data_IF_377490685448
#
_entry.id   IF_377490685448
#
_cell.length_a   1.000
_cell.length_b   1.000
_cell.length_c   1.000
_cell.angle_alpha   90.00
_cell.angle_beta   90.00
_cell.angle_gamma   90.00
#
_symmetry.space_group_name_H-M   'P 1'
#
loop_
_entity.id
_entity.type
_entity.pdbx_description
1 polymer ?
#
# COMPACT_ATOMS: atom_id res chain seq x y z
N UNK A 1 1.09 -20.57 -19.69
CA UNK A 1 0.66 -19.04 -19.29
C UNK A 1 2.47 -18.49 -19.83
N UNK A 2 2.33 -17.49 -19.95
CA UNK A 2 3.63 -16.86 -19.81
C UNK A 2 3.71 -15.55 -18.73
N UNK A 3 4.42 -15.66 -17.56
CA UNK A 3 4.53 -14.97 -17.05
C UNK A 3 4.81 -13.34 -16.97
N UNK A 4 4.59 -12.41 -16.34
CA UNK A 4 4.53 -11.16 -17.22
C UNK A 4 5.12 -10.78 -15.35
N UNK A 5 6.82 -10.22 -16.04
CA UNK A 5 7.40 -9.66 -14.51
C UNK A 5 7.67 -8.36 -14.77
N UNK A 6 7.54 -7.42 -13.56
CA UNK A 6 7.77 -5.76 -13.91
C UNK A 6 8.62 -5.77 -12.55
N UNK A 7 9.47 -5.23 -12.84
CA UNK A 7 10.46 -4.51 -11.97
C UNK A 7 11.06 -3.62 -11.78
N UNK A 8 11.64 -3.04 -10.66
CA UNK A 8 11.94 -1.54 -10.27
C UNK A 8 13.19 -1.90 -9.97
N UNK A 9 14.31 -1.67 -10.98
CA UNK A 9 15.58 -1.49 -10.55
C UNK A 9 16.48 -0.51 -9.87
N UNK A 10 15.62 0.74 -9.21
CA UNK A 10 15.84 1.63 -8.33
C UNK A 10 15.23 1.22 -6.87
N UNK A 11 14.07 0.33 -6.84
CA UNK A 11 13.93 -0.18 -5.71
C UNK A 11 14.64 -0.64 -4.59
N UNK A 12 14.57 -0.58 -3.54
CA UNK A 12 15.55 -0.89 -1.86
C UNK A 12 17.35 0.29 -2.20
N UNK A 13 17.27 1.40 -2.71
CA UNK A 13 18.34 2.13 -3.14
C UNK A 13 19.08 1.17 -4.38
N UNK A 14 18.46 0.98 -5.31
CA UNK A 14 19.43 0.46 -6.28
C UNK A 14 19.59 -0.88 -6.18
N UNK A 15 19.10 -1.65 -4.89
CA UNK A 15 19.59 -3.22 -5.01
C UNK A 15 18.78 -4.09 -5.64
N UNK A 16 17.32 -4.10 -6.07
CA UNK A 16 16.83 -4.86 -7.26
C UNK A 16 17.48 -4.83 -8.07
N UNK A 17 18.01 -3.65 -8.78
CA UNK A 17 19.05 -3.74 -10.08
C UNK A 17 19.90 -4.32 -10.10
N UNK A 18 20.92 -4.58 -9.09
CA UNK A 18 21.87 -5.59 -8.44
C UNK A 18 21.81 -6.67 -8.24
N UNK A 19 20.76 -7.32 -7.88
CA UNK A 19 20.58 -8.42 -7.49
C UNK A 19 19.10 -9.29 -8.86
N UNK A 20 18.91 -7.97 -9.77
CA UNK A 20 18.23 -8.67 -10.39
C UNK A 20 18.50 -9.98 -11.26
N UNK A 21 19.76 -10.14 -12.18
CA UNK A 21 20.15 -11.53 -12.54
C UNK A 21 20.03 -12.87 -11.68
N UNK A 22 20.24 -12.30 -10.33
CA UNK A 22 19.78 -13.81 -9.66
C UNK A 22 18.42 -14.28 -9.07
N UNK A 23 17.32 -12.74 -8.94
CA UNK A 23 15.95 -12.81 -9.13
C UNK A 23 15.34 -13.53 -10.49
N UNK A 24 15.75 -12.90 -11.45
CA UNK A 24 15.22 -13.39 -12.29
C UNK A 24 15.90 -15.02 -13.04
N UNK A 25 16.71 -15.59 -12.73
CA UNK A 25 17.25 -17.22 -12.81
C UNK A 25 16.22 -18.19 -11.78
N UNK A 26 16.40 -16.97 -10.36
CA UNK A 26 15.19 -18.06 -9.48
C UNK A 26 13.63 -17.55 -10.21
N UNK A 27 13.71 -16.62 -10.97
CA UNK A 27 12.07 -17.01 -11.07
C UNK A 27 11.86 -17.96 -12.54
N UNK A 28 12.93 -18.07 -13.09
CA UNK A 28 12.71 -19.00 -14.46
C UNK A 28 12.51 -20.13 -14.05
N UNK A 29 12.80 -21.05 -12.98
CA UNK A 29 12.93 -21.77 -12.56
C UNK A 29 11.24 -22.44 -11.73
N UNK A 30 11.02 -21.27 -11.24
CA UNK A 30 9.18 -21.17 -10.91
C UNK A 30 8.47 -21.24 -11.90
N UNK A 31 8.85 -20.03 -12.91
CA UNK A 31 8.01 -19.51 -14.13
C UNK A 31 8.84 -19.52 -15.34
N UNK A 32 8.89 -20.52 -16.37
CA UNK A 32 9.82 -21.37 -17.29
C UNK A 32 9.36 -20.06 -18.37
N UNK A 33 8.17 -19.77 -18.04
CA UNK A 33 7.86 -19.13 -19.81
C UNK A 33 7.43 -17.41 -18.90
N UNK A 34 8.64 -16.58 -18.94
CA UNK A 34 8.56 -15.49 -18.85
C UNK A 34 8.99 -14.41 -19.53
N UNK A 35 8.18 -13.11 -19.52
CA UNK A 35 9.09 -11.74 -19.83
C UNK A 35 9.16 -10.98 -18.76
N UNK A 36 10.01 -10.04 -19.04
CA UNK A 36 9.92 -8.90 -17.92
C UNK A 36 10.54 -7.82 -18.41
N UNK A 37 9.78 -6.40 -18.09
CA UNK A 37 9.57 -5.45 -18.44
C UNK A 37 10.29 -4.80 -16.72
N UNK A 38 11.27 -3.25 -17.36
CA UNK A 38 12.11 -2.38 -16.20
C UNK A 38 11.29 -1.08 -16.41
N UNK A 39 10.86 -0.86 -15.33
CA UNK A 39 10.02 0.45 -14.70
C UNK A 39 11.31 1.71 -15.01
N UNK A 40 11.46 2.46 -15.56
CA UNK A 40 12.18 3.83 -15.46
C UNK A 40 11.40 5.08 -14.58
N UNK A 41 10.19 5.05 -14.22
CA UNK A 41 9.68 6.37 -14.09
C UNK A 41 8.42 5.80 -12.74
N UNK A 42 8.29 6.53 -11.92
CA UNK A 42 7.12 6.38 -11.10
C UNK A 42 5.52 6.27 -11.72
N UNK A 43 4.83 5.37 -11.59
CA UNK A 43 3.25 5.12 -12.02
C UNK A 43 3.69 4.19 -13.28
N UNK A 44 4.85 4.09 -13.72
CA UNK A 44 4.88 3.41 -15.10
C UNK A 44 4.38 1.47 -14.80
N UNK A 45 5.05 1.26 -13.45
CA UNK A 45 4.57 -0.30 -13.27
C UNK A 45 2.80 -0.34 -13.39
N UNK A 46 2.37 0.89 -13.21
CA UNK A 46 0.08 0.70 -13.21
C UNK A 46 0.11 0.66 -15.13
N UNK A 47 0.38 1.31 -15.31
CA UNK A 47 0.78 1.33 -17.06
C UNK A 47 1.19 0.51 -17.64
N UNK A 48 2.23 -0.44 -17.36
CA UNK A 48 2.73 -1.81 -17.75
C UNK A 48 1.91 -3.17 -17.51
N UNK A 49 1.31 -3.18 -16.27
CA UNK A 49 0.12 -4.24 -15.79
C UNK A 49 -0.64 -3.50 -16.59
N UNK A 50 -1.37 -2.95 -16.66
CA UNK A 50 -3.08 -2.62 -17.42
C UNK A 50 -3.00 -2.83 -18.68
N UNK A 51 -1.91 -2.41 -19.66
CA UNK A 51 -1.09 -2.78 -20.88
C UNK A 51 -1.20 -4.21 -20.65
N UNK A 52 -0.44 -5.38 -20.50
CA UNK A 52 -0.43 -6.68 -20.01
C UNK A 52 -0.93 -7.31 -19.66
N UNK A 53 -2.09 -7.34 -19.25
CA UNK A 53 -3.73 -7.37 -18.72
C UNK A 53 -4.71 -7.70 -19.94
N UNK A 54 -4.58 -6.08 -20.89
CA UNK A 54 -5.55 -5.75 -21.67
C UNK A 54 -5.11 -6.95 -23.14
N UNK A 55 -3.49 -7.05 -23.21
CA UNK A 55 -3.02 -8.24 -23.86
C UNK A 55 -3.28 -9.61 -23.82
N UNK A 56 -3.57 -10.02 -22.50
CA UNK A 56 -3.91 -11.37 -22.00
C UNK A 56 -3.23 -11.83 -21.30
N UNK A 57 -2.14 -11.07 -21.15
CA UNK A 57 -1.34 -12.12 -19.91
C UNK A 57 -1.93 -11.65 -18.22
N UNK A 58 -2.21 -13.32 -18.25
CA UNK A 58 -3.03 -13.56 -16.57
C UNK A 58 -2.22 -13.70 -15.59
N UNK A 59 -0.64 -13.73 -15.05
CA UNK A 59 0.14 -14.20 -14.58
C UNK A 59 1.04 -12.68 -14.28
N UNK A 60 0.77 -11.67 -13.62
CA UNK A 60 1.29 -10.95 -13.16
C UNK A 60 2.51 -10.76 -12.01
N UNK A 61 3.76 -10.40 -12.08
CA UNK A 61 4.58 -10.47 -10.94
C UNK A 61 5.31 -9.08 -10.71
N UNK A 62 4.72 -8.14 -9.62
CA UNK A 62 6.04 -7.03 -9.03
C UNK A 62 6.88 -7.79 -8.44
N UNK A 63 7.93 -7.16 -9.04
CA UNK A 63 9.51 -7.29 -8.11
C UNK A 63 9.83 -6.18 -7.73
N UNK A 64 10.11 -5.81 -6.50
CA UNK A 64 10.72 -4.83 -6.06
C UNK A 64 10.48 -3.93 -4.53
N UNK A 65 10.05 -2.91 -4.14
CA UNK A 65 9.68 -2.41 -2.42
C UNK A 65 8.10 -2.41 -2.55
N UNK A 66 7.45 -2.08 -1.54
CA UNK A 66 6.12 -1.38 -1.20
C UNK A 66 5.37 -0.72 -2.19
N UNK A 67 5.98 0.31 -2.63
CA UNK A 67 5.47 1.49 -3.88
C UNK A 67 5.57 0.71 -5.08
N UNK A 68 6.36 -0.20 -5.56
CA UNK A 68 6.21 -0.89 -6.80
C UNK A 68 5.28 -2.13 -7.20
N UNK A 69 5.09 -2.69 -6.02
CA UNK A 69 3.92 -4.12 -5.57
C UNK A 69 2.41 -2.80 -5.48
N UNK A 70 2.07 -1.92 -5.22
CA UNK A 70 1.21 -1.00 -4.50
C UNK A 70 1.20 -0.36 -6.16
N UNK A 71 2.27 0.32 -6.95
CA UNK A 71 1.66 0.47 -8.85
C UNK A 71 1.82 -0.42 -9.50
N UNK A 72 2.09 -1.88 -9.51
CA UNK A 72 1.29 -2.64 -10.33
C UNK A 72 0.45 -3.22 -9.97
N UNK A 73 -0.41 -3.31 -8.33
CA UNK A 73 -1.66 -3.81 -7.83
C UNK A 73 -2.73 -2.82 -8.62
N UNK A 74 -2.30 -1.42 -8.60
CA UNK A 74 -3.48 -0.50 -9.37
C UNK A 74 -3.57 -0.30 -10.63
N UNK A 75 -2.38 -1.06 -11.69
CA UNK A 75 -2.74 -1.89 -12.98
C UNK A 75 -3.90 -2.54 -13.15
N UNK A 76 -4.07 -3.10 -11.78
CA UNK A 76 -5.54 -4.41 -11.98
C UNK A 76 -6.68 -3.80 -12.19
N UNK A 77 -6.59 -2.22 -12.08
CA UNK A 77 -8.03 -1.15 -11.90
C UNK A 77 -8.16 -0.36 -12.86
N UNK A 78 -9.66 -0.43 -13.63
CA UNK A 78 -9.71 0.49 -14.55
C UNK A 78 -11.16 1.23 -14.14
N UNK A 79 -11.07 2.16 -14.35
CA UNK A 79 -13.05 3.04 -13.92
C UNK A 79 -13.14 1.97 -12.80
N UNK A 80 -12.81 1.59 -11.80
CA UNK A 80 -12.99 1.01 -10.92
C UNK A 80 -13.77 -0.82 -10.47
N UNK A 81 -13.14 -1.30 -11.91
CA UNK A 81 -13.41 -2.36 -12.01
C UNK A 81 -11.91 -3.32 -12.37
N UNK A 82 -11.96 -4.42 -12.13
CA UNK A 82 -10.82 -4.97 -12.42
C UNK A 82 -10.83 -5.48 -13.72
N UNK A 83 -9.51 -5.18 -14.78
CA UNK A 83 -9.65 -5.47 -16.28
C UNK A 83 -9.57 -6.68 -16.71
N UNK A 84 -9.21 -7.98 -15.78
CA UNK A 84 -9.10 -9.41 -15.84
C UNK A 84 -8.93 -9.72 -14.54
N UNK A 85 -10.61 -10.58 -14.21
CA UNK A 85 -10.72 -10.84 -13.04
C UNK A 85 -10.24 -12.56 -12.96
N UNK A 86 -9.89 -12.91 -14.06
CA UNK A 86 -8.89 -14.09 -13.86
C UNK A 86 -7.69 -14.18 -13.89
N UNK A 87 -6.88 -12.66 -14.26
CA UNK A 87 -5.51 -12.88 -13.70
C UNK A 87 -5.16 -13.07 -12.77
N UNK A 88 -3.82 -13.49 -12.18
CA UNK A 88 -3.18 -13.63 -10.78
C UNK A 88 -2.06 -12.78 -10.71
N UNK A 89 -2.68 -12.23 -9.04
CA UNK A 89 -1.02 -11.05 -8.91
C UNK A 89 -0.37 -11.98 -8.24
N UNK A 90 1.12 -11.83 -7.99
CA UNK A 90 2.20 -12.15 -7.31
C UNK A 90 3.19 -11.53 -7.22
N UNK A 91 4.02 -11.40 -5.84
CA UNK A 91 5.10 -10.27 -5.52
C UNK A 91 6.04 -10.65 -4.97
N UNK A 92 7.33 -10.16 -5.70
CA UNK A 92 8.65 -10.30 -4.76
C UNK A 92 9.32 -9.40 -4.24
N UNK A 93 9.05 -9.21 -2.57
CA UNK A 93 9.91 -7.67 -2.51
C UNK A 93 11.23 -8.11 -1.96
N UNK A 94 12.43 -7.12 -2.49
CA UNK A 94 13.42 -7.01 -2.30
C UNK A 94 13.53 -5.60 -1.22
N UNK A 95 13.87 -5.57 -0.18
CA UNK A 95 13.89 -5.15 0.61
C UNK A 95 14.15 -5.31 2.11
N UNK A 96 14.33 -4.74 3.22
CA UNK A 96 14.76 -5.15 4.42
C UNK A 96 13.40 -5.41 5.51
N UNK A 97 12.57 -4.27 4.78
CA UNK A 97 11.17 -4.23 5.90
C UNK A 97 10.14 -4.02 4.74
N UNK A 98 8.87 -4.39 4.60
CA UNK A 98 7.73 -4.29 3.73
C UNK A 98 6.29 -4.41 5.11
N UNK A 99 5.57 -3.77 4.61
CA UNK A 99 4.35 -3.45 5.23
C UNK A 99 3.26 -4.69 4.47
N UNK A 100 3.47 -4.96 3.33
CA UNK A 100 2.39 -6.26 3.20
C UNK A 100 3.35 -7.40 3.35
N UNK A 101 4.44 -7.59 3.08
CA UNK A 101 4.46 -9.10 3.51
C UNK A 101 4.29 -8.94 5.14
N UNK A 102 4.61 -8.25 5.99
CA UNK A 102 3.89 -8.10 7.48
C UNK A 102 2.32 -9.04 7.50
N UNK A 103 1.99 -7.70 6.73
CA UNK A 103 0.34 -7.66 6.38
C UNK A 103 -0.11 -9.58 5.90
N UNK A 104 0.75 -10.15 5.14
CA UNK A 104 0.38 -11.37 4.78
C UNK A 104 1.41 -12.43 5.66
N UNK A 105 1.88 -12.15 6.18
CA UNK A 105 3.00 -13.38 7.38
C UNK A 105 4.15 -13.44 6.26
N UNK A 106 4.60 -13.05 5.51
CA UNK A 106 5.74 -13.51 4.55
C UNK A 106 6.69 -12.46 5.08
N UNK A 107 8.14 -13.72 4.89
CA UNK A 107 9.70 -12.74 4.90
C UNK A 107 10.06 -11.99 4.09
N UNK A 108 10.56 -11.07 4.26
CA UNK A 108 10.94 -9.91 3.35
C UNK A 108 12.20 -10.37 2.80
N UNK A 109 12.85 -9.85 1.17
CA UNK A 109 14.02 -10.27 0.60
C UNK A 109 13.51 -11.31 -0.38
N UNK A 110 14.26 -10.74 -2.01
CA UNK A 110 13.88 -11.87 -2.95
C UNK A 110 13.77 -13.20 -2.89
N UNK A 111 15.04 -13.67 -1.96
CA UNK A 111 15.15 -15.38 -1.46
C UNK A 111 14.11 -15.67 -1.19
N UNK A 112 13.27 -15.14 0.06
CA UNK A 112 11.97 -16.13 0.71
C UNK A 112 11.13 -15.74 -0.37
N UNK A 113 10.78 -14.28 -0.64
CA UNK A 113 9.50 -14.09 -2.22
C UNK A 113 9.45 -15.55 -2.77
N UNK A 114 10.64 -15.45 -3.76
CA UNK A 114 10.69 -16.59 -5.03
C UNK A 114 10.57 -18.14 -4.22
N UNK A 115 11.26 -18.19 -3.27
CA UNK A 115 11.03 -19.83 -2.25
C UNK A 115 9.51 -20.05 -2.41
N UNK A 116 8.93 -18.51 -1.00
CA UNK A 116 7.27 -18.39 -1.28
C UNK A 116 6.44 -18.92 -2.58
N UNK A 117 6.48 -17.95 -3.57
CA UNK A 117 5.41 -18.20 -5.25
C UNK A 117 5.74 -19.77 -5.25
N UNK A 118 6.62 -20.60 -5.26
CA UNK A 118 7.31 -22.05 -5.79
C UNK A 118 6.36 -22.91 -5.18
N UNK A 119 5.63 -22.25 -3.77
CA UNK A 119 4.59 -23.53 -3.21
C UNK A 119 2.82 -22.90 -3.00
N UNK A 120 3.10 -21.80 -3.30
CA UNK A 120 2.06 -20.33 -2.94
C UNK A 120 0.50 -20.97 -3.80
N UNK A 121 -0.03 -21.09 -3.04
CA UNK A 121 -1.83 -20.77 -2.78
C UNK A 121 -2.65 -19.80 -3.98
N UNK A 122 -2.84 -19.43 -5.11
CA UNK A 122 -4.26 -18.71 -5.39
C UNK A 122 -5.32 -18.59 -4.07
N UNK A 123 -5.49 -17.59 -3.59
CA UNK A 123 -6.12 -16.97 -2.99
C UNK A 123 -7.12 -15.56 -3.69
N UNK A 124 -8.85 -15.98 -3.64
CA UNK A 124 -9.02 -14.77 -3.56
C UNK A 124 -9.01 -13.34 -2.48
N UNK A 125 -8.98 -11.82 -2.87
CA UNK A 125 -8.28 -11.25 -1.69
C UNK A 125 -9.10 -10.05 -2.10
N UNK A 126 -9.94 -9.76 -0.73
CA UNK A 126 -10.09 -8.20 -1.12
C UNK A 126 -8.93 -7.08 -0.93
N UNK A 127 -9.80 -6.13 -2.21
CA UNK A 127 -9.09 -5.04 -1.92
C UNK A 127 -9.73 -3.40 -1.54
N UNK A 128 -8.92 -3.35 -0.80
CA UNK A 128 -9.43 -1.58 -0.02
C UNK A 128 -8.89 -0.87 -1.52
N UNK A 129 -10.13 0.19 -1.82
CA UNK A 129 -9.84 1.16 -2.62
C UNK A 129 -10.54 2.86 -1.54
N UNK A 130 -8.85 3.77 -1.99
CA UNK A 130 -9.32 4.82 -1.23
C UNK A 130 -9.95 6.15 -2.45
N UNK A 131 -10.21 7.11 -2.68
CA UNK A 131 -10.49 7.91 -3.12
C UNK A 131 -10.55 9.39 -2.48
N UNK A 132 -9.95 10.46 -2.49
CA UNK A 132 -9.29 10.96 -1.82
C UNK A 132 -8.21 12.13 -3.05
N UNK A 133 -7.75 12.91 -2.31
CA UNK A 133 -7.51 14.50 -2.91
C UNK A 133 -5.92 14.29 -3.20
N UNK A 134 -5.21 14.55 -4.29
CA UNK A 134 -3.87 14.61 -4.12
C UNK A 134 -3.54 15.92 -3.78
N UNK A 135 -1.91 15.84 -3.40
CA UNK A 135 -1.08 17.18 -2.76
C UNK A 135 -1.76 19.16 -3.86
N UNK A 136 -1.59 18.76 -4.74
CA UNK A 136 -2.24 19.95 -5.44
C UNK A 136 -4.01 19.97 -4.93
N UNK A 137 -4.56 19.07 -4.63
CA UNK A 137 -6.57 18.92 -5.03
C UNK A 137 -6.75 18.22 -5.92
N UNK A 138 -5.99 17.66 -6.46
CA UNK A 138 -6.99 16.66 -7.39
C UNK A 138 -7.18 15.67 -7.21
N UNK A 139 -8.39 15.26 -7.97
CA UNK A 139 -8.94 13.74 -7.30
C UNK A 139 -8.13 12.59 -7.68
N UNK A 140 -7.79 12.05 -6.81
CA UNK A 140 -6.66 10.75 -6.84
C UNK A 140 -7.87 9.47 -6.24
N UNK A 141 -7.68 8.37 -6.83
CA UNK A 141 -8.04 7.09 -6.64
C UNK A 141 -6.83 6.07 -6.86
N UNK A 142 -6.48 5.36 -4.91
CA UNK A 142 -5.41 4.02 -5.02
C UNK A 142 -6.39 3.12 -4.51
N UNK A 143 -5.65 1.58 -5.35
CA UNK A 143 -6.35 0.23 -4.37
C UNK A 143 -4.82 0.17 -3.48
N UNK A 144 -5.21 -0.62 -2.66
CA UNK A 144 -4.32 -1.62 -1.32
C UNK A 144 -4.33 -2.92 -1.16
N UNK A 145 -4.18 -3.76 -0.94
CA UNK A 145 -4.05 -5.07 -0.39
C UNK A 145 -4.16 -4.98 1.92
N UNK A 146 -2.83 -4.41 1.68
CA UNK A 146 -2.83 -4.21 3.58
C UNK A 146 -3.68 -3.72 3.89
N UNK A 147 -3.21 -1.73 4.39
CA UNK A 147 -3.57 -1.39 5.11
C UNK A 147 -3.50 0.12 4.80
N UNK A 148 -4.85 0.88 4.74
CA UNK A 148 -4.56 2.12 5.16
C UNK A 148 -4.87 3.07 5.91
N UNK A 149 -4.38 3.95 6.28
CA UNK A 149 -4.07 4.32 7.12
C UNK A 149 -4.46 6.50 7.08
N UNK A 150 -5.33 7.20 7.90
CA UNK A 150 -4.45 8.72 8.22
C UNK A 150 -4.69 9.07 8.91
N UNK A 151 -4.18 10.26 9.58
CA UNK A 151 -3.48 11.15 10.47
C UNK A 151 -2.02 11.08 10.62
N UNK A 152 -1.61 10.78 11.93
CA UNK A 152 -0.10 10.78 12.31
C UNK A 152 1.03 9.86 11.79
N UNK A 153 -0.05 8.56 11.77
CA UNK A 153 0.99 7.38 11.11
C UNK A 153 1.46 7.63 9.50
N UNK A 154 0.49 8.47 9.22
CA UNK A 154 0.55 8.64 7.63
C UNK A 154 1.80 9.92 7.23
N UNK A 155 1.70 11.13 8.29
CA UNK A 155 2.93 11.44 8.58
C UNK A 155 3.84 11.26 9.06
N UNK A 156 4.17 10.79 10.00
CA UNK A 156 5.92 9.87 10.48
C UNK A 156 5.98 8.94 9.00
N UNK A 157 5.18 8.17 8.24
CA UNK A 157 5.73 7.43 7.25
C UNK A 157 6.67 8.24 5.98
N UNK A 158 5.35 9.56 5.67
CA UNK A 158 6.34 10.72 4.71
C UNK A 158 7.65 11.19 5.58
N UNK A 159 7.65 11.38 6.73
CA UNK A 159 8.78 12.48 7.22
C UNK A 159 9.98 11.02 7.51
N UNK A 160 9.55 9.59 7.51
CA UNK A 160 10.71 8.89 7.41
C UNK A 160 11.36 8.55 6.18
N UNK A 161 10.31 8.65 5.02
CA UNK A 161 10.60 8.57 3.48
C UNK A 161 11.34 9.65 2.60
N UNK A 162 11.12 10.91 3.71
CA UNK A 162 12.04 12.11 3.19
C UNK A 162 13.56 12.21 4.30
N UNK A 163 13.41 11.49 5.43
CA UNK A 163 14.40 11.02 6.02
C UNK A 163 15.67 9.68 5.47
N UNK A 164 15.01 9.02 4.58
CA UNK A 164 15.93 8.57 3.60
C UNK A 164 16.95 9.01 2.88
N UNK A 165 16.33 10.13 2.32
CA UNK A 165 16.98 11.37 1.53
C UNK A 165 18.09 11.86 1.87
N UNK A 166 17.63 12.42 3.36
CA UNK A 166 18.85 12.77 3.92
C UNK A 166 19.35 12.08 4.71
N UNK A 167 21.00 11.77 4.30
CA UNK A 167 22.08 10.72 4.52
C UNK A 167 22.78 10.84 5.95
N UNK A 168 22.35 11.78 6.84
CA UNK A 168 23.34 12.51 7.95
C UNK A 168 22.69 12.54 9.32
N UNK A 169 21.44 11.64 9.68
CA UNK A 169 20.90 11.38 11.21
C UNK A 169 20.81 10.37 11.50
N UNK A 170 21.11 9.51 12.73
CA UNK A 170 20.76 8.38 13.70
C UNK A 170 19.21 8.09 12.85
N UNK A 171 18.85 7.06 12.12
CA UNK A 171 17.55 6.75 12.25
C UNK A 171 16.65 6.62 13.28
N UNK A 172 16.95 6.25 14.50
CA UNK A 172 16.11 6.76 15.74
C UNK A 172 15.96 7.50 16.35
N UNK A 173 17.12 8.85 16.23
CA UNK A 173 16.54 10.22 16.68
C UNK A 173 15.72 10.94 15.94
N UNK A 174 16.27 11.02 14.56
CA UNK A 174 15.03 11.61 13.67
C UNK A 174 13.73 11.19 14.04
N UNK A 175 13.29 10.00 14.09
CA UNK A 175 12.24 9.02 14.06
C UNK A 175 11.77 9.22 15.57
N UNK A 176 12.15 9.44 16.56
CA UNK A 176 11.78 10.46 17.97
C UNK A 176 11.61 11.65 17.72
N UNK A 177 12.36 12.09 17.05
CA UNK A 177 11.86 13.90 17.30
C UNK A 177 10.48 14.38 15.89
N UNK A 178 10.78 13.73 15.00
CA UNK A 178 9.71 13.33 13.64
C UNK A 178 8.40 13.52 14.81
N UNK A 179 8.40 12.42 15.74
CA UNK A 179 7.34 11.51 15.96
C UNK A 179 6.45 12.74 17.14
N UNK A 180 8.15 13.25 17.83
CA UNK A 180 7.51 14.32 18.96
C UNK A 180 6.78 15.38 18.38
N UNK A 181 7.53 16.37 17.38
CA UNK A 181 6.47 17.32 16.39
C UNK A 181 5.36 16.88 15.69
N UNK A 182 5.42 15.62 14.96
CA UNK A 182 4.26 15.18 14.44
C UNK A 182 3.24 15.28 15.30
N UNK A 183 3.28 14.27 16.83
CA UNK A 183 2.52 14.65 17.89
C UNK A 183 1.91 16.24 18.59
N UNK A 184 2.94 17.36 18.36
CA UNK A 184 2.53 18.57 18.65
C UNK A 184 1.71 19.45 17.85
N UNK A 185 1.78 19.35 16.26
CA UNK A 185 1.19 19.25 15.68
C UNK A 185 -0.26 18.71 15.20
N UNK A 186 -0.84 17.40 16.15
CA UNK A 186 -1.62 16.52 16.00
C UNK A 186 -2.86 17.32 17.12
N UNK A 187 -2.25 17.72 18.02
CA UNK A 187 -3.18 18.51 19.49
C UNK A 187 -4.48 18.94 19.29
N UNK A 188 -4.87 19.07 17.95
CA UNK A 188 -6.04 19.77 17.63
C UNK A 188 -6.62 19.53 16.19
N UNK A 189 -6.16 18.19 15.94
CA UNK A 189 -6.94 17.68 14.20
C UNK A 189 -8.14 17.42 14.81
N UNK A 190 -9.36 17.39 14.24
CA UNK A 190 -10.16 16.51 14.49
C UNK A 190 -10.87 16.41 13.03
N UNK A 191 -11.41 15.29 13.20
CA UNK A 191 -11.85 14.16 11.72
C UNK A 191 -13.06 14.05 11.82
N UNK A 192 -13.76 14.41 11.03
CA UNK A 192 -15.09 13.47 10.98
C UNK A 192 -15.19 12.34 10.30
N UNK A 193 -15.35 11.15 10.81
CA UNK A 193 -15.86 9.86 10.81
C UNK A 193 -17.34 9.23 9.93
N UNK A 194 -17.51 8.70 9.24
CA UNK A 194 -18.76 8.90 8.50
C UNK A 194 -19.07 6.85 8.53
N UNK A 195 -19.62 6.04 9.03
CA UNK A 195 -19.15 4.56 8.26
C UNK A 195 -20.62 3.74 8.72
N UNK A 196 -21.40 3.18 7.65
CA UNK A 196 -22.72 2.96 7.88
C UNK A 196 -23.80 3.82 9.35
N UNK A 197 -23.51 3.28 10.12
CA UNK A 197 -24.25 3.91 11.28
C UNK A 197 -23.72 4.67 12.03
N UNK A 198 -22.45 4.83 12.14
CA UNK A 198 -21.27 5.87 12.76
C UNK A 198 -20.78 7.09 12.09
N UNK A 199 -21.33 7.80 12.92
CA UNK A 199 -20.83 9.44 12.65
C UNK A 199 -20.62 10.30 13.89
N UNK A 200 -19.17 10.29 14.10
CA UNK A 200 -18.20 11.22 14.75
C UNK A 200 -17.42 12.09 14.61
N UNK A 201 -17.49 13.05 15.35
CA UNK A 201 -15.72 14.13 15.32
C UNK A 201 -15.14 13.65 16.39
N UNK A 202 -14.05 13.07 15.83
CA UNK A 202 -13.05 12.97 16.91
C UNK A 202 -11.70 13.36 16.68
N UNK A 203 -11.13 14.09 17.49
CA UNK A 203 -9.83 14.19 17.95
C UNK A 203 -9.02 12.81 17.82
N UNK A 204 -8.43 12.41 16.80
CA UNK A 204 -7.66 10.91 16.60
C UNK A 204 -6.34 11.70 16.50
N UNK A 205 -5.70 10.80 16.51
CA UNK A 205 -4.00 11.11 16.52
C UNK A 205 -4.06 9.90 14.95
N UNK A 206 -4.33 8.57 15.08
CA UNK A 206 -4.70 7.77 13.23
C UNK A 206 -5.93 6.50 13.28
N UNK A 207 -6.21 6.61 12.62
CA UNK A 207 -6.90 5.85 11.91
C UNK A 207 -6.64 4.54 11.03
N UNK A 208 -6.55 3.43 10.93
CA UNK A 208 -5.99 2.34 9.87
C UNK A 208 -7.62 1.38 9.57
N UNK A 209 -7.09 1.03 8.20
CA UNK A 209 -8.54 0.16 7.58
C UNK A 209 -7.93 -0.96 6.70
N UNK A 210 -8.04 -1.94 7.34
CA UNK A 210 -7.92 -3.38 6.99
C UNK A 210 -8.76 -4.36 5.73
N UNK A 211 -8.78 -4.41 4.65
CA UNK A 211 -9.75 -4.86 3.52
C UNK A 211 -10.00 -6.42 4.69
N UNK A 212 -10.65 -7.42 4.98
CA UNK A 212 -10.86 -8.40 5.59
C UNK A 212 -12.42 -8.55 5.74
N UNK A 213 -12.79 -10.03 4.54
CA UNK A 213 -14.13 -10.45 4.45
C UNK A 213 -15.01 -9.89 4.04
N UNK A 214 -14.79 -9.43 3.00
CA UNK A 214 -16.14 -8.33 2.38
C UNK A 214 -16.02 -6.97 2.91
N UNK A 215 -15.28 -6.21 4.45
CA UNK A 215 -15.53 -5.40 4.91
C UNK A 215 -14.37 -4.74 5.60
N UNK A 216 -14.18 -3.48 5.63
CA UNK A 216 -12.76 -3.04 6.72
C UNK A 216 -12.95 -3.41 8.40
N UNK A 217 -11.54 -3.61 8.44
CA UNK A 217 -10.79 -4.02 9.60
C UNK A 217 -10.60 -2.56 10.58
N UNK A 218 -11.27 -1.70 11.44
CA UNK A 218 -10.90 -0.59 11.80
C UNK A 218 -10.46 -0.43 12.83
N UNK A 219 -9.03 0.18 12.94
CA UNK A 219 -8.53 -0.10 14.34
C UNK A 219 -8.22 1.72 14.50
N UNK A 220 -7.98 2.28 15.74
CA UNK A 220 -8.17 3.71 16.42
C UNK A 220 -6.56 3.82 17.11
N UNK A 221 -5.67 4.82 16.78
CA UNK A 221 -4.44 5.08 17.62
C UNK A 221 -5.12 6.13 18.23
N UNK A 222 -4.83 6.18 20.08
CA UNK A 222 -4.78 7.21 20.48
C UNK A 222 -3.06 8.10 20.31
N UNK A 223 -3.63 9.19 20.93
CA UNK A 223 -2.47 10.76 20.90
C UNK A 223 -0.75 10.10 21.31
N UNK A 224 -0.67 8.86 21.73
CA UNK A 224 0.27 7.89 22.26
C UNK A 224 0.75 6.76 21.43
N UNK A 225 -0.09 6.61 20.56
CA UNK A 225 0.02 5.75 19.11
C UNK A 225 -0.23 4.32 19.85
N UNK A 226 -1.01 4.25 20.65
CA UNK A 226 -1.31 3.18 21.37
C UNK A 226 -3.06 2.26 20.71
N UNK A 227 -3.53 1.45 20.67
CA UNK A 227 -4.78 0.51 20.10
C UNK A 227 -6.07 1.33 20.76
N UNK A 228 -6.90 1.99 20.95
CA UNK A 228 -7.59 1.93 21.58
C UNK A 228 -8.60 0.67 21.28
N UNK A 229 -8.12 -0.45 22.04
CA UNK A 229 -9.07 -1.66 22.03
C UNK A 229 -10.79 -1.22 21.89
N UNK A 230 -10.94 -0.42 22.92
CA UNK A 230 -12.39 -0.19 22.63
C UNK A 230 -13.34 0.41 21.99
N UNK A 231 -12.32 0.97 20.43
CA UNK A 231 -12.99 1.58 19.37
C UNK A 231 -12.24 0.63 18.13
N UNK A 232 -13.33 -0.56 18.25
CA UNK A 232 -13.13 -1.16 16.24
C UNK A 232 -14.54 -1.68 15.90
N UNK A 233 -14.55 -1.13 14.75
CA UNK A 233 -15.38 -1.05 13.92
C UNK A 233 -15.25 -2.06 12.21
N UNK A 234 -15.88 -2.68 11.63
CA UNK A 234 -16.03 -3.10 10.32
C UNK A 234 -16.94 -2.62 9.73
N UNK A 235 -17.20 -1.90 8.45
CA UNK A 235 -17.39 -1.44 7.90
C UNK A 235 -17.36 -1.67 6.21
N UNK A 236 -18.09 -1.67 5.47
CA UNK A 236 -17.89 -1.96 4.22
C UNK A 236 -16.98 -0.39 3.74
N UNK A 237 -18.07 0.52 4.04
CA UNK A 237 -17.20 2.05 3.39
C UNK A 237 -17.13 2.77 4.75
N UNK A 238 -16.16 3.63 4.62
CA UNK A 238 -15.64 4.91 5.33
C UNK A 238 -15.69 6.05 4.42
N UNK A 239 -15.84 7.96 5.42
CA UNK A 239 -15.92 8.37 4.75
C UNK A 239 -15.14 9.16 5.80
N UNK A 240 -13.92 10.09 6.02
CA UNK A 240 -13.29 10.66 6.51
C UNK A 240 -12.87 11.81 6.17
N UNK A 241 -13.36 13.25 6.48
CA UNK A 241 -13.44 14.75 6.40
C UNK A 241 -12.64 15.48 7.42
N UNK A 242 -11.20 16.21 7.14
CA UNK A 242 -10.67 17.45 8.03
C UNK A 242 -12.17 18.26 8.88
N UNK A 243 -12.18 18.55 9.50
CA UNK A 243 -12.84 19.67 10.50
C UNK A 243 -12.44 21.07 9.59
N UNK A 244 -13.71 22.19 9.41
CA UNK A 244 -13.29 23.34 9.31
C UNK A 244 -11.91 24.13 10.35
N UNK A 245 -11.69 23.77 11.86
CA UNK A 245 -10.92 24.73 12.92
C UNK A 245 -9.34 23.36 12.36
N UNK A 246 -9.66 22.63 11.52
CA UNK A 246 -8.12 21.89 11.13
C UNK A 246 -7.62 22.64 10.03
N UNK A 247 -6.56 23.33 11.08
CA UNK A 247 -5.42 23.65 10.01
C UNK A 247 -4.43 23.29 9.29
N UNK A 248 -4.15 22.20 9.31
CA UNK A 248 -3.49 21.41 9.18
C UNK A 248 -3.71 20.47 8.01
N UNK A 249 -3.39 19.98 6.60
CA UNK A 249 -3.53 18.73 6.08
C UNK A 249 -3.84 17.58 6.42
N UNK A 250 -4.63 16.66 6.28
CA UNK A 250 -4.20 15.53 6.97
C UNK A 250 -4.07 14.22 5.72
N UNK A 251 -2.67 13.82 6.19
CA UNK A 251 -2.40 12.37 5.14
C UNK A 251 -2.98 11.24 4.95
N UNK A 252 -3.40 10.51 3.84
CA UNK A 252 -3.49 9.38 3.76
C UNK A 252 -2.45 8.61 3.31
N UNK A 253 -2.37 7.40 3.64
CA UNK A 253 -1.37 6.60 3.18
C UNK A 253 -1.79 5.12 3.11
N UNK A 254 -1.18 4.81 1.94
CA UNK A 254 -1.30 2.67 1.73
C UNK A 254 -0.82 2.01 1.38
N UNK A 255 -0.45 0.73 2.03
CA UNK A 255 0.38 -0.03 1.84
C UNK A 255 1.74 0.61 2.03
N UNK A 256 1.99 1.70 3.18
CA UNK A 256 3.32 2.35 3.38
C UNK A 256 3.55 3.09 2.39
N UNK A 257 2.72 3.46 1.76
CA UNK A 257 2.94 4.48 0.79
C UNK A 257 2.20 6.03 0.63
N UNK A 258 2.72 7.17 0.41
CA UNK A 258 1.44 8.27 0.38
C UNK A 258 0.82 7.84 -0.50
N UNK A 259 -0.47 8.27 -0.65
CA UNK A 259 -1.44 8.58 -1.19
C UNK A 259 -2.46 9.47 -1.52
N UNK A 260 -2.28 10.43 -0.48
CA UNK A 260 -2.82 11.62 -0.66
C UNK A 260 -3.43 12.42 0.82
N UNK A 261 -4.21 13.39 0.55
CA UNK A 261 -4.76 13.99 1.66
C UNK A 261 -6.39 13.70 2.04
N UNK A 262 -7.17 13.83 2.91
CA UNK A 262 -8.14 14.10 2.99
C UNK A 262 -8.95 15.60 2.41
N UNK A 263 -10.26 15.10 2.28
CA UNK A 263 -11.17 14.17 2.48
C UNK A 263 -10.70 12.93 1.75
N UNK A 264 -11.40 12.20 2.11
CA UNK A 264 -11.11 10.17 1.65
C UNK A 264 -12.38 9.78 1.97
N UNK A 265 -12.63 8.57 1.21
CA UNK A 265 -13.63 7.46 0.95
C UNK A 265 -13.03 6.62 0.82
N UNK A 266 -13.57 5.44 1.65
CA UNK A 266 -12.47 4.14 1.70
C UNK A 266 -13.55 3.15 1.09
N UNK A 267 -13.74 2.17 0.51
CA UNK A 267 -14.40 1.04 -0.13
C UNK A 267 -13.85 -0.12 -0.36
N UNK A 268 -14.40 -1.51 0.28
CA UNK A 268 -13.91 -2.27 -0.11
C UNK A 268 -14.56 -3.07 -1.07
N UNK A 269 -13.68 -3.82 -2.02
CA UNK A 269 -13.69 -4.92 -2.95
C UNK A 269 -13.37 -6.11 -2.94
N UNK A 270 -14.63 -7.15 -2.41
CA UNK A 270 -14.18 -8.39 -1.92
C UNK A 270 -14.02 -9.46 -3.07
N UNK A 271 -13.19 -10.18 -2.43
CA UNK A 271 -12.58 -10.92 -3.62
C UNK A 271 -12.37 -10.56 -4.71
N UNK A 272 -11.49 -9.35 -5.09
CA UNK A 272 -11.50 -8.37 -6.19
C UNK A 272 -10.01 -8.94 -6.55
N UNK A 273 -9.58 -9.42 -6.74
CA UNK A 273 -7.84 -9.77 -7.12
C UNK A 273 -7.91 -11.49 -6.65
N UNK A 274 -7.50 -12.73 -8.05
CA UNK A 274 -6.15 -13.70 -7.29
C UNK A 274 -5.08 -13.22 -6.98
N UNK A 275 -4.34 -13.65 -5.78
CA UNK A 275 -3.95 -13.45 -5.09
C UNK A 275 -2.83 -14.62 -4.73
N UNK A 276 -1.67 -14.95 -5.41
CA UNK A 276 -0.75 -15.78 -5.33
C UNK A 276 0.28 -15.89 -4.13
N UNK A 277 0.06 -16.08 -2.84
CA UNK A 277 0.58 -16.30 -1.36
C UNK A 277 0.16 -17.37 -0.46
#
# INVERSE_FOLDING_TARGET
>A
MTAFVIFNPNSGSGRTGRDWREIEEALERVFPLMSFFVTTAAGQAAHMVRDALQDGHLEIIAVGGDGTINEALNGFFHNGLPIAPDAVFSFVHNGHDSALCRHFGLSAGWHAGVAHLARAKIHKTDVGRVSCLSADGAPLTRYFLGEASFGLSAAIARSIGRARIARLASHRFAARLHGFLARARWRGTRVRLMADNYDEIAGIASVSVTPARGLFDMAFLDGRGQADESRRLRTARLTAAATLDTAATVDVECDGESAGILPASFDVYPAAINLRI
#
